data_IF_718012940965
#
_entry.id   IF_718012940965
#
_cell.length_a   1.000
_cell.length_b   1.000
_cell.length_c   1.000
_cell.angle_alpha   90.00
_cell.angle_beta   90.00
_cell.angle_gamma   90.00
#
_symmetry.space_group_name_H-M   'P 1'
#
loop_
_entity.id
_entity.type
_entity.pdbx_description
1 polymer ?
#
# COMPACT_ATOMS: atom_id res chain seq x y z
N UNK A 1 -1.79 7.17 -24.86
CA UNK A 1 -2.22 6.04 -23.74
C UNK A 1 -1.89 5.18 -23.98
N UNK A 2 -1.07 4.34 -23.07
CA UNK A 2 -1.12 2.71 -23.02
C UNK A 2 -1.82 2.11 -22.48
N UNK A 3 -1.76 0.45 -22.53
CA UNK A 3 -2.85 0.01 -21.88
C UNK A 3 -3.21 -0.11 -20.35
N UNK A 4 -1.82 0.42 -19.72
CA UNK A 4 -1.97 0.90 -18.19
C UNK A 4 -3.01 2.07 -18.02
N UNK A 5 -2.80 3.06 -18.75
CA UNK A 5 -3.49 4.22 -18.17
C UNK A 5 -4.61 3.83 -18.78
N UNK A 6 -4.88 3.36 -19.71
CA UNK A 6 -6.47 2.92 -20.52
C UNK A 6 -7.52 2.03 -19.39
N UNK A 7 -6.66 1.13 -19.08
CA UNK A 7 -7.04 0.55 -17.98
C UNK A 7 -7.74 0.99 -16.63
N UNK A 8 -6.71 2.23 -16.19
CA UNK A 8 -6.74 2.67 -14.82
C UNK A 8 -7.92 3.90 -15.41
N UNK A 9 -8.47 4.72 -16.42
CA UNK A 9 -9.45 5.43 -16.85
C UNK A 9 -10.75 4.49 -16.69
N UNK A 10 -10.45 3.28 -17.20
CA UNK A 10 -11.90 2.79 -17.55
C UNK A 10 -12.83 2.15 -16.31
N UNK A 11 -12.09 1.57 -15.40
CA UNK A 11 -12.45 1.02 -14.10
C UNK A 11 -12.09 1.95 -13.00
N UNK A 12 -11.44 3.24 -12.66
CA UNK A 12 -11.59 4.29 -11.63
C UNK A 12 -13.01 4.37 -11.01
N UNK A 13 -13.84 4.57 -12.22
CA UNK A 13 -15.21 4.84 -11.82
C UNK A 13 -16.04 3.36 -10.90
N UNK A 14 -15.58 2.20 -10.74
CA UNK A 14 -16.16 1.50 -10.05
C UNK A 14 -15.48 1.07 -9.01
N UNK A 15 -13.95 1.69 -8.47
CA UNK A 15 -13.42 2.09 -7.17
C UNK A 15 -13.97 3.42 -6.93
N UNK A 16 -14.81 4.16 -7.28
CA UNK A 16 -15.49 5.42 -7.26
C UNK A 16 -14.29 6.25 -6.84
N UNK A 17 -13.50 6.32 -7.50
CA UNK A 17 -11.89 7.45 -7.71
C UNK A 17 -11.98 8.12 -9.16
N UNK A 18 -11.62 9.18 -9.01
CA UNK A 18 -11.87 10.49 -9.75
C UNK A 18 -9.80 10.77 -9.81
N UNK A 19 -9.17 10.83 -10.76
CA UNK A 19 -7.97 10.68 -11.00
C UNK A 19 -7.67 11.79 -12.44
N UNK A 20 -7.24 12.73 -12.16
CA UNK A 20 -6.51 13.94 -12.65
C UNK A 20 -6.07 13.50 -13.80
N UNK A 21 -5.30 13.65 -14.75
CA UNK A 21 -4.72 13.23 -16.32
C UNK A 21 -3.11 13.26 -15.82
N UNK A 22 -2.59 14.63 -14.73
CA UNK A 22 -1.77 14.61 -14.21
C UNK A 22 -0.82 13.44 -13.40
N UNK A 23 -2.41 12.57 -11.93
CA UNK A 23 -1.82 11.32 -11.66
C UNK A 23 -1.77 10.17 -12.54
N UNK A 24 -2.60 10.24 -13.63
CA UNK A 24 -2.72 9.28 -14.16
C UNK A 24 -1.44 9.15 -14.93
N UNK A 25 -0.74 10.21 -15.20
CA UNK A 25 0.73 10.10 -16.12
C UNK A 25 1.79 9.91 -14.82
N UNK A 26 1.74 10.60 -13.76
CA UNK A 26 2.93 9.80 -13.08
C UNK A 26 2.43 8.52 -12.15
N UNK A 27 1.29 8.04 -12.33
CA UNK A 27 0.96 6.46 -11.85
C UNK A 27 1.25 5.85 -13.05
N UNK A 28 1.85 6.14 -14.35
CA UNK A 28 2.07 5.40 -15.56
C UNK A 28 3.72 5.16 -15.63
N UNK A 29 3.94 6.79 -14.87
CA UNK A 29 5.53 6.52 -14.70
C UNK A 29 5.90 5.64 -13.91
N UNK A 30 5.35 5.56 -12.26
CA UNK A 30 5.66 4.72 -11.30
C UNK A 30 5.51 3.13 -11.82
N UNK A 31 5.16 2.85 -12.57
CA UNK A 31 4.71 1.48 -13.33
C UNK A 31 5.29 1.13 -14.41
N UNK A 32 5.77 2.02 -14.75
CA UNK A 32 7.41 1.74 -15.59
C UNK A 32 8.56 1.47 -14.93
N UNK A 33 8.67 2.46 -13.88
CA UNK A 33 9.56 1.99 -12.88
C UNK A 33 9.95 0.96 -12.55
N UNK A 34 8.89 0.63 -11.52
CA UNK A 34 8.63 -1.12 -10.67
C UNK A 34 8.66 -1.84 -12.15
N UNK A 35 8.24 -1.97 -13.31
CA UNK A 35 8.24 -3.19 -13.90
C UNK A 35 10.10 -2.91 -14.26
N UNK A 36 10.28 -2.10 -14.83
CA UNK A 36 12.22 -2.38 -15.26
C UNK A 36 13.21 -2.96 -13.70
N UNK A 37 12.67 -2.58 -12.85
CA UNK A 37 13.71 -3.56 -11.21
C UNK A 37 12.53 -4.69 -10.97
N UNK A 38 11.12 -4.90 -11.49
CA UNK A 38 10.89 -6.17 -11.31
C UNK A 38 11.47 -7.40 -11.83
N UNK A 39 11.66 -7.90 -12.99
CA UNK A 39 12.57 -8.53 -13.12
C UNK A 39 14.14 -9.05 -12.68
N UNK A 40 14.20 -8.07 -11.71
CA UNK A 40 15.85 -8.32 -10.82
C UNK A 40 15.11 -8.41 -9.23
N UNK A 41 14.07 -7.72 -8.62
CA UNK A 41 13.21 -7.57 -7.44
C UNK A 41 12.75 -8.43 -7.03
N UNK A 42 11.75 -8.79 -8.22
CA UNK A 42 10.44 -9.37 -7.62
C UNK A 42 9.63 -9.16 -6.73
N UNK A 43 9.11 -7.48 -7.12
CA UNK A 43 9.13 -6.41 -6.63
C UNK A 43 7.15 -6.96 -6.19
N UNK A 44 6.66 -7.50 -7.52
CA UNK A 44 5.16 -7.88 -7.76
C UNK A 44 5.34 -9.63 -8.67
N UNK A 45 4.10 -10.25 -8.41
CA UNK A 45 4.22 -11.27 -9.08
C UNK A 45 3.42 -11.21 -10.79
N UNK A 46 4.27 -11.88 -11.54
CA UNK A 46 3.88 -11.10 -13.15
C UNK A 46 2.57 -11.14 -13.25
N UNK A 47 2.21 -10.20 -13.99
CA UNK A 47 0.66 -9.36 -14.06
C UNK A 47 1.11 -9.01 -15.52
N UNK A 48 -0.14 -8.75 -15.99
CA UNK A 48 -0.46 -7.80 -17.19
C UNK A 48 -0.42 -6.45 -16.81
N UNK A 49 -0.47 -5.48 -17.69
CA UNK A 49 -0.96 -4.16 -17.24
C UNK A 49 -1.94 -3.46 -17.02
N UNK A 50 -3.03 -4.13 -17.16
CA UNK A 50 -4.22 -4.25 -17.07
C UNK A 50 -4.65 -4.64 -15.39
N UNK A 51 -4.31 -5.96 -14.78
CA UNK A 51 -4.21 -6.13 -13.74
C UNK A 51 -3.52 -5.30 -13.14
N UNK A 52 -2.28 -5.04 -13.21
CA UNK A 52 -1.37 -3.92 -12.24
C UNK A 52 -2.58 -2.75 -11.73
N UNK A 53 -2.66 -2.22 -13.25
CA UNK A 53 -3.97 -1.01 -13.06
C UNK A 53 -4.68 -1.44 -11.90
N UNK A 54 -6.22 -2.40 -12.18
CA UNK A 54 -6.81 -2.70 -11.05
C UNK A 54 -6.31 -3.39 -9.59
N UNK A 55 -5.72 -3.81 -9.67
CA UNK A 55 -5.24 -4.72 -8.25
C UNK A 55 -3.86 -3.92 -7.69
N UNK A 56 -3.23 -4.05 -8.44
CA UNK A 56 -2.20 -2.86 -7.60
C UNK A 56 -2.15 -1.37 -7.41
N UNK A 57 -2.95 -0.76 -8.42
CA UNK A 57 -3.27 0.76 -8.26
C UNK A 57 -4.39 1.32 -7.34
N UNK A 58 -5.58 0.73 -8.60
CA UNK A 58 -6.95 1.17 -7.79
C UNK A 58 -7.48 0.67 -6.46
N UNK A 59 -6.82 -0.72 -6.46
CA UNK A 59 -7.08 -1.35 -4.99
C UNK A 59 -6.56 0.05 -3.97
N UNK A 60 -5.39 -0.24 -4.15
CA UNK A 60 -4.47 0.64 -3.32
C UNK A 60 -4.92 2.45 -2.93
N UNK A 61 -5.29 2.87 -4.08
CA UNK A 61 -6.10 3.96 -3.91
C UNK A 61 -7.54 3.89 -3.08
N UNK A 62 -7.95 2.73 -3.25
CA UNK A 62 -9.22 2.74 -1.96
C UNK A 62 -8.59 3.30 -0.43
N UNK A 63 -7.49 3.18 0.27
CA UNK A 63 -7.11 4.06 1.32
C UNK A 63 -7.45 5.13 1.28
N UNK A 64 -7.44 5.65 0.26
CA UNK A 64 -7.66 7.57 0.44
C UNK A 64 -8.78 7.81 0.82
N UNK A 65 -9.97 6.87 1.24
CA UNK A 65 -11.38 7.13 1.57
C UNK A 65 -11.42 7.35 3.14
N UNK A 66 -10.15 6.90 3.54
CA UNK A 66 -9.97 6.37 5.06
C UNK A 66 -8.80 7.02 5.76
N UNK A 67 -8.06 7.95 4.57
CA UNK A 67 -7.03 8.49 5.57
C UNK A 67 -7.36 10.20 5.43
N UNK A 68 -7.45 11.03 6.60
CA UNK A 68 -7.90 12.36 6.46
C UNK A 68 -6.94 13.41 5.73
N UNK A 69 -7.04 14.62 5.53
CA UNK A 69 -6.07 15.00 5.52
C UNK A 69 -5.59 16.72 6.29
N UNK A 70 -4.37 17.01 6.04
CA UNK A 70 -3.09 15.94 5.75
C UNK A 70 -3.26 14.50 6.47
N UNK A 71 -2.64 13.26 6.28
CA UNK A 71 -2.20 12.00 7.05
C UNK A 71 -1.04 11.97 6.79
N UNK A 72 -0.15 11.35 8.11
CA UNK A 72 1.22 10.56 8.68
C UNK A 72 0.64 9.12 8.06
N UNK A 73 1.24 8.25 7.75
CA UNK A 73 1.06 6.79 7.63
C UNK A 73 2.34 6.34 7.46
N UNK A 74 2.14 4.81 7.92
CA UNK A 74 3.44 4.09 8.25
C UNK A 74 3.44 2.76 6.96
N UNK A 75 4.11 2.21 6.35
CA UNK A 75 3.75 1.11 5.46
C UNK A 75 4.99 0.02 5.90
N UNK A 76 3.97 -0.85 6.43
CA UNK A 76 5.51 -1.98 6.83
C UNK A 76 5.04 -2.87 6.00
N UNK A 77 6.68 -3.74 5.55
CA UNK A 77 7.15 -3.86 4.42
C UNK A 77 6.84 -3.52 2.70
N UNK A 78 7.11 -2.61 3.04
CA UNK A 78 6.93 -1.53 1.98
C UNK A 78 7.04 -2.34 0.03
N UNK A 79 8.06 -3.19 0.34
CA UNK A 79 8.76 -3.96 -1.05
C UNK A 79 8.64 -3.20 -2.40
N UNK A 80 7.46 -2.95 -3.25
CA UNK A 80 7.50 -2.35 -4.30
C UNK A 80 6.37 -0.99 -4.40
N UNK A 81 6.59 -0.38 -3.01
CA UNK A 81 5.78 0.55 -2.96
C UNK A 81 4.36 0.21 -2.73
N UNK A 82 3.57 -1.04 -2.67
CA UNK A 82 2.16 -0.87 -2.23
C UNK A 82 2.04 -1.55 -1.61
N UNK A 83 1.20 -0.69 -0.38
CA UNK A 83 0.12 0.10 -1.36
C UNK A 83 0.33 1.78 -1.31
N UNK A 84 1.09 2.23 -0.79
CA UNK A 84 1.43 3.86 -0.17
C UNK A 84 1.98 4.52 -1.42
N UNK A 85 2.38 4.05 -2.00
CA UNK A 85 2.80 4.88 -3.40
C UNK A 85 1.99 5.70 -4.76
N UNK A 86 1.19 4.68 -4.95
CA UNK A 86 0.39 5.44 -5.26
C UNK A 86 -0.87 6.50 -4.75
N UNK A 87 -0.87 6.16 -3.40
CA UNK A 87 -1.71 6.92 -2.89
C UNK A 87 -1.09 8.56 -2.63
N UNK A 88 0.27 8.32 -2.29
CA UNK A 88 1.35 9.46 -2.21
C UNK A 88 1.44 10.37 -3.84
N UNK A 89 1.01 9.76 -4.55
CA UNK A 89 1.33 10.25 -5.95
C UNK A 89 0.06 11.06 -6.03
N UNK A 90 -1.50 10.32 -5.62
CA UNK A 90 -2.39 10.65 -5.72
C UNK A 90 -3.70 12.00 -4.41
N UNK A 91 -1.94 12.00 -3.48
CA UNK A 91 -2.74 12.52 -2.50
C UNK A 91 -1.10 13.65 -1.84
N UNK A 92 -0.57 14.73 -2.48
CA UNK A 92 0.68 15.39 -2.25
C UNK A 92 0.51 15.54 -0.66
N UNK A 93 -0.68 16.06 -0.14
CA UNK A 93 -0.63 16.45 1.13
C UNK A 93 -0.18 14.83 2.38
N UNK A 94 -0.17 13.67 1.68
CA UNK A 94 0.07 12.37 2.33
C UNK A 94 2.07 12.46 3.01
N UNK A 95 1.92 12.59 3.92
CA UNK A 95 3.57 11.84 4.26
C UNK A 95 3.96 10.03 4.98
N UNK A 96 4.44 9.31 4.17
CA UNK A 96 5.02 8.33 4.78
C UNK A 96 6.42 7.80 5.12
N UNK A 97 5.76 7.19 6.08
CA UNK A 97 7.61 6.17 6.54
C UNK A 97 6.83 5.11 6.09
N UNK A 98 8.11 4.30 5.02
CA UNK A 98 8.15 3.30 4.48
C UNK A 98 9.89 1.99 5.30
N UNK A 99 8.48 1.12 5.86
CA UNK A 99 9.72 0.15 6.83
C UNK A 99 9.85 -0.89 6.05
N UNK A 100 10.86 -1.19 5.52
CA UNK A 100 11.59 -2.65 4.66
C UNK A 100 12.93 -2.90 4.85
N UNK A 101 13.04 -4.24 5.36
CA UNK A 101 14.22 -5.02 5.90
C UNK A 101 15.11 -4.96 4.41
N UNK A 102 14.61 -5.39 3.21
CA UNK A 102 15.46 -5.79 1.90
C UNK A 102 16.30 -4.40 1.44
N UNK A 103 17.59 -4.23 1.50
CA UNK A 103 18.35 -3.65 1.07
C UNK A 103 18.31 -3.22 -0.16
N UNK A 104 18.06 -4.16 -1.14
CA UNK A 104 17.60 -3.89 -2.28
C UNK A 104 16.28 -3.07 -2.64
N UNK A 105 15.34 -3.34 -2.04
CA UNK A 105 14.02 -3.11 -2.23
C UNK A 105 14.10 -1.62 -1.40
N UNK A 106 14.88 -1.23 -1.13
CA UNK A 106 15.11 -0.03 -0.03
C UNK A 106 15.84 0.91 -1.64
N UNK A 107 16.65 0.44 -2.16
CA UNK A 107 17.21 1.03 -3.02
C UNK A 107 16.07 1.63 -4.51
N UNK A 108 15.11 0.75 -4.47
CA UNK A 108 13.94 0.75 -5.71
C UNK A 108 13.07 2.55 -4.67
N UNK A 109 12.81 1.69 -3.60
CA UNK A 109 11.74 2.99 -3.17
C UNK A 109 12.62 4.35 -2.83
N UNK A 110 13.60 4.21 -2.69
CA UNK A 110 14.58 5.59 -2.67
C UNK A 110 14.51 6.56 -4.21
N UNK A 111 14.62 5.36 -5.16
CA UNK A 111 14.60 6.02 -6.71
C UNK A 111 13.34 6.39 -6.72
N UNK A 112 11.82 5.37 -6.76
CA UNK A 112 10.68 5.76 -6.85
C UNK A 112 10.74 6.99 -6.09
N UNK A 113 10.83 7.45 -4.56
CA UNK A 113 10.44 8.43 -3.90
C UNK A 113 11.03 9.83 -4.36
N UNK A 114 12.55 9.70 -4.97
CA UNK A 114 13.07 10.99 -5.40
C UNK A 114 12.59 10.94 -6.84
N UNK A 115 11.90 10.11 -7.36
CA UNK A 115 11.89 10.58 -9.31
C UNK A 115 10.50 11.07 -9.40
N UNK A 116 9.28 10.67 -7.89
CA UNK A 116 8.12 10.88 -8.16
C UNK A 116 7.98 12.26 -7.28
N UNK A 117 9.07 12.89 -6.55
CA UNK A 117 9.36 13.64 -6.07
C UNK A 117 8.09 13.17 -4.18
N UNK A 118 8.06 12.37 -3.81
CA UNK A 118 7.12 11.86 -2.72
C UNK A 118 7.88 12.34 -1.33
N UNK A 119 7.19 12.47 -0.28
CA UNK A 119 7.16 13.03 0.47
C UNK A 119 7.23 11.75 1.47
N UNK A 120 8.77 11.32 1.36
CA UNK A 120 8.96 10.03 2.36
C UNK A 120 10.35 9.79 3.32
N UNK A 121 9.73 9.10 4.33
CA UNK A 121 11.26 8.95 5.11
C UNK A 121 10.84 6.98 4.81
N UNK A 122 12.65 6.39 4.89
CA UNK A 122 12.43 5.07 3.92
C UNK A 122 13.61 4.49 5.64
N UNK A 123 13.22 3.70 6.04
CA UNK A 123 13.58 3.05 7.06
C UNK A 123 13.95 1.45 6.43
N UNK A 124 15.50 1.41 6.35
CA UNK A 124 15.88 0.10 6.15
C UNK A 124 15.97 -0.72 7.09
N UNK A 125 15.05 -1.07 7.40
CA UNK A 125 15.11 -2.41 8.75
C UNK A 125 13.78 -2.99 8.83
N UNK A 126 13.74 -4.59 9.56
CA UNK A 126 12.35 -5.09 9.97
C UNK A 126 11.65 -3.95 10.57
N UNK A 127 10.30 -4.36 10.89
CA UNK A 127 9.73 -3.10 11.86
C UNK A 127 9.66 -3.45 13.41
N UNK A 128 9.85 -4.54 13.43
CA UNK A 128 10.05 -4.99 14.57
C UNK A 128 11.58 -4.91 15.52
N UNK A 129 12.56 -4.25 14.85
CA UNK A 129 13.67 -3.38 15.22
C UNK A 129 13.13 -2.05 15.30
N UNK A 130 12.08 -1.59 15.05
CA UNK A 130 11.75 0.01 14.88
C UNK A 130 10.98 0.30 15.75
N UNK A 131 11.76 1.65 16.59
CA UNK A 131 10.59 2.47 17.42
C UNK A 131 9.38 2.74 16.73
N UNK A 132 7.95 2.53 16.83
CA UNK A 132 6.99 2.86 16.13
C UNK A 132 6.66 4.16 15.70
N UNK A 133 6.89 5.15 14.44
CA UNK A 133 6.51 6.78 13.89
C UNK A 133 5.28 7.22 14.73
N UNK A 134 5.21 8.19 15.15
CA UNK A 134 3.75 8.95 15.27
C UNK A 134 3.20 9.08 14.80
N UNK A 135 2.57 8.30 13.80
CA UNK A 135 1.53 8.35 12.68
C UNK A 135 0.28 7.24 13.67
N UNK A 136 -0.93 7.45 12.75
CA UNK A 136 -2.03 7.20 12.95
C UNK A 136 -2.70 6.14 12.65
N UNK A 137 -2.23 6.05 11.45
CA UNK A 137 -2.65 5.12 10.21
C UNK A 137 -1.29 4.19 9.44
N UNK A 138 -1.30 2.98 9.20
CA UNK A 138 -0.58 2.11 9.69
C UNK A 138 -0.90 1.30 8.57
N UNK A 139 -0.37 1.09 7.06
CA UNK A 139 -0.52 0.10 6.04
C UNK A 139 0.08 -0.92 5.60
N UNK A 140 -0.52 -1.99 5.74
CA UNK A 140 0.66 -3.54 5.10
C UNK A 140 -0.07 -4.50 4.05
N UNK A 141 0.18 -4.35 3.34
CA UNK A 141 -0.02 -5.65 1.92
C UNK A 141 1.41 -6.69 1.75
N UNK A 142 0.83 -7.79 1.77
CA UNK A 142 1.47 -8.41 1.44
C UNK A 142 3.00 -8.95 1.84
N UNK A 143 3.23 -8.50 3.07
CA UNK A 143 4.57 -8.59 3.58
C UNK A 143 4.62 -10.31 4.33
N UNK A 144 5.56 -10.74 3.79
CA UNK A 144 6.82 -12.16 4.11
C UNK A 144 5.53 -12.50 5.27
N UNK A 145 5.51 -13.86 5.09
CA UNK A 145 5.14 -14.39 6.41
C UNK A 145 3.76 -13.73 7.14
N UNK A 146 3.28 -13.04 6.62
CA UNK A 146 2.46 -11.97 7.11
C UNK A 146 1.43 -12.56 8.14
N UNK A 147 0.94 -13.59 7.80
CA UNK A 147 -0.07 -13.91 9.17
C UNK A 147 0.76 -14.83 10.50
N UNK A 148 1.67 -15.02 10.37
CA UNK A 148 2.77 -14.99 11.45
C UNK A 148 3.35 -13.41 12.44
N UNK A 149 3.47 -12.75 11.28
CA UNK A 149 4.21 -10.86 11.85
C UNK A 149 2.68 -10.41 12.36
N UNK A 150 1.27 -10.87 12.38
CA UNK A 150 0.42 -10.11 11.93
C UNK A 150 0.27 -9.91 13.92
N UNK A 151 0.62 -10.56 14.86
CA UNK A 151 0.64 -10.33 16.22
C UNK A 151 1.17 -9.01 16.51
N UNK A 152 2.78 -9.64 16.15
CA UNK A 152 3.83 -8.32 16.21
C UNK A 152 3.78 -7.07 15.83
N UNK A 153 2.98 -6.97 14.67
CA UNK A 153 2.65 -5.84 13.95
C UNK A 153 1.15 -4.99 14.48
N UNK A 154 0.46 -6.06 15.51
CA UNK A 154 -0.93 -5.21 16.21
C UNK A 154 0.05 -4.56 17.37
N UNK A 155 0.93 -5.68 17.97
CA UNK A 155 1.83 -5.27 19.25
C UNK A 155 2.47 -3.99 19.02
N UNK A 156 3.37 -3.87 17.70
CA UNK A 156 4.01 -2.53 17.62
C UNK A 156 3.57 -1.43 17.01
N UNK A 157 2.31 -1.60 17.03
CA UNK A 157 1.29 -0.38 16.30
C UNK A 157 1.14 0.91 17.80
N UNK A 158 1.30 2.08 17.60
CA UNK A 158 0.56 2.97 18.69
C UNK A 158 -0.64 2.67 19.25
N UNK A 159 -0.94 2.81 20.20
CA UNK A 159 -2.49 2.81 20.65
C UNK A 159 -2.90 3.70 20.37
N UNK A 160 -4.10 3.42 19.63
CA UNK A 160 -5.18 4.37 18.57
C UNK A 160 -4.89 4.78 17.48
N UNK A 161 -4.16 4.01 16.78
CA UNK A 161 -4.05 4.00 15.37
C UNK A 161 -4.52 2.98 14.37
N UNK A 162 -4.86 3.01 13.63
CA UNK A 162 -5.63 2.32 12.80
C UNK A 162 -5.12 1.49 11.60
N UNK A 163 -5.20 0.51 11.76
CA UNK A 163 -4.30 -0.77 10.89
C UNK A 163 -5.15 -0.44 9.49
N UNK A 164 -4.66 -0.31 8.51
CA UNK A 164 -5.14 -0.60 7.13
C UNK A 164 -4.80 -1.90 6.52
N UNK A 165 -4.85 -2.74 6.56
CA UNK A 165 -4.89 -4.52 6.08
C UNK A 165 -5.42 -4.49 4.52
N UNK A 166 -4.51 -4.69 3.53
CA UNK A 166 -5.05 -5.81 2.48
C UNK A 166 -4.97 -7.34 3.29
N UNK A 167 -5.69 -7.97 3.00
CA UNK A 167 -6.13 -9.66 2.80
C UNK A 167 -7.45 -10.42 2.66
N UNK A 168 -7.39 -11.80 2.68
CA UNK A 168 -8.66 -12.68 2.55
C UNK A 168 -9.19 -12.63 3.59
N UNK A 169 -10.40 -13.55 3.76
CA UNK A 169 -11.23 -14.36 4.90
C UNK A 169 -9.94 -14.69 5.82
N UNK A 170 -8.97 -15.50 6.01
CA UNK A 170 -7.93 -15.48 6.62
C UNK A 170 -7.60 -14.16 7.37
N UNK A 171 -7.07 -13.51 7.15
CA UNK A 171 -6.68 -12.31 7.73
C UNK A 171 -7.98 -11.86 8.07
N UNK A 172 -9.27 -11.86 8.52
CA UNK A 172 -10.39 -11.42 8.81
C UNK A 172 -10.48 -12.23 10.71
N UNK A 173 -10.11 -13.97 10.11
CA UNK A 173 -10.11 -14.37 11.24
C UNK A 173 -9.28 -14.60 12.41
N UNK A 174 -7.89 -14.36 11.84
CA UNK A 174 -6.95 -14.35 12.68
C UNK A 174 -7.21 -13.07 13.49
N UNK A 175 -7.39 -11.42 13.12
CA UNK A 175 -7.54 -10.30 13.52
C UNK A 175 -9.18 -10.76 14.87
N UNK A 176 -10.07 -11.67 14.40
CA UNK A 176 -10.87 -12.21 15.47
C UNK A 176 -10.25 -12.65 16.49
N UNK A 177 -9.51 -13.73 16.50
CA UNK A 177 -8.75 -14.61 16.89
C UNK A 177 -7.70 -13.95 17.79
N UNK A 178 -7.29 -12.55 17.55
CA UNK A 178 -6.61 -11.50 18.22
C UNK A 178 -7.18 -10.81 19.02
N UNK A 179 -8.69 -10.77 19.18
CA UNK A 179 -9.60 -9.80 19.54
C UNK A 179 -9.57 -8.56 19.32
N UNK A 180 -9.29 -8.32 17.99
CA UNK A 180 -8.87 -6.50 17.29
C UNK A 180 -10.25 -6.62 17.21
N UNK A 181 -10.75 -5.37 17.15
CA UNK A 181 -11.98 -4.81 16.51
C UNK A 181 -11.92 -4.32 14.89
N UNK A 182 -12.73 -4.59 13.92
CA UNK A 182 -12.21 -4.30 12.22
C UNK A 182 -13.94 -4.02 11.67
N UNK A 183 -13.49 -2.88 10.75
CA UNK A 183 -14.41 -3.28 9.63
C UNK A 183 -14.00 -3.84 8.58
N UNK A 184 -14.48 -4.62 7.83
CA UNK A 184 -14.21 -5.39 6.64
C UNK A 184 -14.77 -4.64 5.22
N UNK A 185 -14.23 -4.56 4.89
CA UNK A 185 -15.02 -3.91 3.12
C UNK A 185 -14.72 -4.60 2.10
N UNK A 186 -15.36 -5.24 1.04
CA UNK A 186 -14.80 -5.53 0.37
C UNK A 186 -14.13 -4.91 -0.81
N UNK A 187 -13.17 -5.04 -1.86
CA UNK A 187 -12.81 -4.93 -2.42
C UNK A 187 -13.26 -4.72 -4.07
N UNK A 188 -13.86 -3.72 -4.55
CA UNK A 188 -14.74 -3.55 -5.99
C UNK A 188 -13.93 -5.02 -6.86
N UNK A 189 -14.27 -5.27 -7.54
CA UNK A 189 -13.86 -6.36 -8.96
C UNK A 189 -13.54 -7.39 -8.41
N UNK A 190 -14.10 -7.61 -6.73
CA UNK A 190 -13.12 -8.70 -6.28
C UNK A 190 -14.16 -10.03 -5.16
N UNK A 191 -13.89 -11.14 -5.19
CA UNK A 191 -15.05 -11.84 -4.71
C UNK A 191 -14.30 -12.31 -3.17
N UNK A 192 -12.82 -11.68 -2.89
CA UNK A 192 -12.66 -12.39 -1.78
C UNK A 192 -11.38 -12.04 -1.04
N UNK A 193 -10.93 -10.30 -1.78
CA UNK A 193 -9.85 -9.28 -1.03
C UNK A 193 -10.70 -8.43 -1.02
N UNK A 194 -10.35 -8.06 0.64
CA UNK A 194 -10.88 -7.23 1.34
C UNK A 194 -9.57 -6.14 2.23
N UNK A 195 -10.43 -5.05 2.22
CA UNK A 195 -9.12 -3.88 3.04
C UNK A 195 -10.11 -4.19 4.54
N UNK A 196 -9.23 -4.34 5.32
CA UNK A 196 -9.62 -4.13 6.58
C UNK A 196 -9.11 -2.98 7.84
N UNK A 197 -9.76 -2.40 8.26
CA UNK A 197 -9.64 -1.28 9.08
C UNK A 197 -10.01 -1.93 10.53
N UNK A 198 -8.66 -1.85 10.83
CA UNK A 198 -8.66 -2.33 12.13
C UNK A 198 -8.17 -1.31 13.47
N UNK A 199 -8.97 -1.65 14.58
CA UNK A 199 -8.59 -0.54 15.76
C UNK A 199 -8.34 -1.36 17.07
N UNK A 200 -7.74 -0.66 17.92
CA UNK A 200 -7.78 -1.26 19.53
C UNK A 200 -9.08 -1.22 20.37
#
# INVERSE_FOLDING_TARGET
MNTFEQSLLSNMESFDLDLSPETVTQLAEFYSLLMRWNDRLHLVAPCTPEEFAVRHVLESLLLLKHLPSPALVADIGSGGGLPIVPCLIARPDLEATLIESSQKKVVFLREASNRLNLRTTIIAQPFEDVAPPPVSFITCRALDQFMRKLPALINWAPRGSTLLLFGGETLGEQLRRANVNFEQLLIPQSEKRYLFLATD
#
